data_IF_613358637843
#
_entry.id   IF_613358637843
#
_cell.length_a   1.000
_cell.length_b   1.000
_cell.length_c   1.000
_cell.angle_alpha   90.00
_cell.angle_beta   90.00
_cell.angle_gamma   90.00
#
_symmetry.space_group_name_H-M   'P 1'
#
loop_
_entity.id
_entity.type
_entity.pdbx_description
1 polymer ?
#
# COMPACT_ATOMS: atom_id res chain seq x y z
N UNK A 1 -3.01 -29.49 -54.16
CA UNK A 1 -2.91 -28.66 -53.13
C UNK A 1 -3.35 -27.41 -53.01
N UNK A 2 -3.41 -28.52 -51.42
CA UNK A 2 -4.24 -27.99 -50.80
C UNK A 2 -4.10 -28.17 -49.21
N UNK A 3 -2.96 -27.39 -48.68
CA UNK A 3 -2.19 -27.40 -47.66
C UNK A 3 -1.10 -26.44 -46.93
N UNK A 4 -1.96 -25.47 -46.43
CA UNK A 4 -1.40 -24.30 -46.11
C UNK A 4 -2.32 -23.21 -45.29
N UNK A 5 -3.26 -23.59 -44.81
CA UNK A 5 -4.38 -22.55 -44.34
C UNK A 5 -4.63 -23.38 -42.95
N UNK A 6 -4.24 -24.19 -42.30
CA UNK A 6 -4.56 -24.47 -40.76
C UNK A 6 -3.40 -23.74 -39.61
N UNK A 7 -2.55 -23.19 -39.54
CA UNK A 7 -2.12 -22.73 -38.97
C UNK A 7 -2.02 -21.06 -37.92
N UNK A 8 -3.01 -20.55 -38.44
CA UNK A 8 -3.32 -19.27 -38.05
C UNK A 8 -4.35 -19.13 -36.88
N UNK A 9 -5.12 -20.15 -36.55
CA UNK A 9 -5.87 -19.82 -35.57
C UNK A 9 -5.64 -20.36 -33.63
N UNK A 10 -4.50 -20.53 -33.91
CA UNK A 10 -3.87 -20.81 -32.20
C UNK A 10 -3.39 -19.59 -31.32
N UNK A 11 -3.04 -18.47 -32.22
CA UNK A 11 -2.63 -17.21 -31.81
C UNK A 11 -4.09 -16.54 -30.93
N UNK A 12 -5.09 -16.17 -31.92
CA UNK A 12 -6.35 -15.59 -30.86
C UNK A 12 -6.56 -16.14 -29.54
N UNK A 13 -6.44 -17.34 -29.04
CA UNK A 13 -7.20 -17.99 -27.97
C UNK A 13 -6.75 -17.41 -26.70
N UNK A 14 -4.61 -17.60 -26.73
CA UNK A 14 -4.14 -16.93 -25.91
C UNK A 14 -4.35 -15.84 -25.53
N UNK A 15 -5.01 -14.81 -26.19
CA UNK A 15 -5.01 -13.12 -25.55
C UNK A 15 -5.92 -12.65 -24.85
N UNK A 16 -7.46 -13.87 -25.47
CA UNK A 16 -8.95 -13.67 -24.33
C UNK A 16 -8.28 -14.17 -22.93
N UNK A 17 -7.58 -15.24 -22.65
CA UNK A 17 -7.66 -15.97 -21.35
C UNK A 17 -6.77 -14.78 -20.75
N UNK A 18 -5.59 -13.97 -21.16
CA UNK A 18 -4.77 -13.31 -20.19
C UNK A 18 -5.34 -12.18 -19.60
N UNK A 19 -6.52 -11.08 -20.86
CA UNK A 19 -7.08 -10.35 -20.30
C UNK A 19 -8.25 -10.36 -19.21
N UNK A 20 -8.89 -11.84 -19.29
CA UNK A 20 -9.44 -12.10 -18.11
C UNK A 20 -8.76 -12.22 -16.74
N UNK A 21 -7.88 -12.94 -16.93
CA UNK A 21 -7.21 -13.36 -15.89
C UNK A 21 -6.65 -11.73 -15.18
N UNK A 22 -6.23 -10.80 -15.72
CA UNK A 22 -5.57 -9.23 -15.31
C UNK A 22 -7.07 -8.56 -14.65
N UNK A 23 -8.38 -8.82 -15.36
CA UNK A 23 -9.18 -8.09 -14.39
C UNK A 23 -9.77 -8.55 -13.50
N UNK A 24 -9.36 -10.10 -13.37
CA UNK A 24 -10.24 -10.66 -12.35
C UNK A 24 -9.03 -10.51 -11.30
N UNK A 25 -7.94 -10.76 -11.23
CA UNK A 25 -6.88 -10.20 -10.51
C UNK A 25 -7.44 -8.31 -10.21
N UNK A 26 -7.49 -7.58 -11.08
CA UNK A 26 -7.50 -6.49 -10.44
C UNK A 26 -8.75 -6.32 -9.48
N UNK A 27 -9.84 -6.35 -10.17
CA UNK A 27 -11.32 -6.56 -9.33
C UNK A 27 -10.72 -7.12 -7.65
N UNK A 28 -10.26 -8.52 -7.44
CA UNK A 28 -9.84 -9.22 -6.63
C UNK A 28 -9.01 -7.97 -5.31
N UNK A 29 -8.25 -7.26 -5.97
CA UNK A 29 -7.31 -6.38 -5.32
C UNK A 29 -7.78 -5.23 -4.70
N UNK A 30 -8.43 -4.91 -5.84
CA UNK A 30 -9.05 -3.39 -5.50
C UNK A 30 -10.36 -3.63 -4.50
N UNK A 31 -11.11 -4.41 -4.64
CA UNK A 31 -12.11 -4.83 -3.72
C UNK A 31 -11.21 -5.44 -2.27
N UNK A 32 -10.00 -5.48 -2.06
CA UNK A 32 -9.64 -5.78 -0.95
C UNK A 32 -9.22 -4.61 -0.25
N UNK A 33 -8.51 -3.51 -1.41
CA UNK A 33 -7.58 -2.79 -1.21
C UNK A 33 -8.62 -1.23 -0.44
N UNK A 34 -10.40 -1.01 -0.68
CA UNK A 34 -10.85 -0.73 -0.62
C UNK A 34 -11.61 -1.06 0.62
N UNK A 35 -11.03 -2.00 1.55
CA UNK A 35 -11.18 -2.32 2.82
C UNK A 35 -10.26 -1.55 3.66
N UNK A 36 -9.31 -0.56 3.58
CA UNK A 36 -8.59 0.13 4.18
C UNK A 36 -8.75 1.13 4.73
N UNK A 37 -9.38 1.23 5.79
CA UNK A 37 -9.67 2.42 6.89
C UNK A 37 -8.41 2.72 7.42
N UNK A 38 -8.04 4.55 7.71
CA UNK A 38 -7.20 5.07 8.39
C UNK A 38 -7.17 4.72 9.67
N UNK A 39 -8.65 5.05 10.16
CA UNK A 39 -9.48 5.09 11.55
C UNK A 39 -9.44 4.17 12.05
N UNK A 40 -8.93 2.87 11.32
CA UNK A 40 -9.25 1.61 11.88
C UNK A 40 -7.64 1.36 13.10
N UNK A 41 -8.10 0.64 14.42
CA UNK A 41 -6.68 0.47 14.86
C UNK A 41 -5.55 -0.36 14.18
N UNK A 42 -4.02 -0.09 14.56
CA UNK A 42 -2.76 -0.19 13.90
C UNK A 42 -3.05 -1.74 13.84
N UNK A 43 -3.26 -2.32 14.97
CA UNK A 43 -3.41 -3.94 14.53
C UNK A 43 -3.69 -4.53 13.50
N UNK A 44 -5.01 -3.92 13.23
CA UNK A 44 -6.40 -4.06 11.92
C UNK A 44 -5.66 -4.26 10.81
N UNK A 45 -5.27 -2.74 10.78
CA UNK A 45 -4.51 -2.28 9.63
C UNK A 45 -3.45 -2.88 9.10
N UNK A 46 -2.51 -3.66 9.97
CA UNK A 46 -1.12 -4.57 9.65
C UNK A 46 -1.62 -5.63 8.73
N UNK A 47 -2.32 -6.34 9.47
CA UNK A 47 -3.65 -7.25 9.04
C UNK A 47 -4.20 -7.74 8.10
N UNK A 48 -4.47 -6.40 7.60
CA UNK A 48 -5.11 -6.06 6.30
C UNK A 48 -4.32 -6.10 5.22
N UNK A 49 -3.05 -5.45 5.70
CA UNK A 49 -2.02 -5.14 4.65
C UNK A 49 -1.30 -6.39 4.14
N UNK A 50 -0.90 -7.56 5.40
CA UNK A 50 -0.59 -8.66 5.10
C UNK A 50 -1.40 -9.42 4.25
N UNK A 51 -2.35 -9.49 4.73
CA UNK A 51 -3.72 -10.26 3.86
C UNK A 51 -3.51 -9.75 1.97
N UNK A 52 -3.42 -8.43 2.09
CA UNK A 52 -3.43 -7.54 0.37
C UNK A 52 -2.11 -8.17 -0.36
N UNK A 53 -1.04 -8.00 0.71
CA UNK A 53 0.31 -8.55 0.32
C UNK A 53 0.31 -9.89 -0.48
N UNK A 54 -0.37 -11.10 0.57
CA UNK A 54 -0.51 -12.20 0.37
C UNK A 54 -1.66 -12.49 -1.32
N UNK A 55 -2.29 -11.99 -1.84
CA UNK A 55 -2.65 -12.18 -2.40
C UNK A 55 -2.11 -12.51 -3.86
N UNK A 56 -2.48 -13.73 -4.05
CA UNK A 56 -1.71 -14.73 -4.96
C UNK A 56 -2.19 -13.95 -7.13
N UNK A 57 -1.55 -12.56 -6.91
CA UNK A 57 -1.47 -11.62 -8.45
C UNK A 57 0.22 -11.91 -8.56
N UNK A 58 -0.37 -11.84 -10.30
CA UNK A 58 0.52 -12.52 -11.35
C UNK A 58 0.64 -11.18 -12.25
N UNK A 59 0.10 -10.46 -12.54
CA UNK A 59 -0.15 -9.13 -13.79
C UNK A 59 0.52 -8.47 -12.95
N UNK A 60 2.17 -8.11 -13.53
CA UNK A 60 2.64 -7.17 -13.00
C UNK A 60 2.23 -5.69 -12.94
N UNK A 61 1.55 -5.44 -13.61
CA UNK A 61 0.48 -4.10 -13.32
C UNK A 61 -0.34 -3.79 -11.85
N UNK A 62 -0.93 -4.83 -11.52
CA UNK A 62 -1.47 -5.27 -10.49
C UNK A 62 -0.89 -5.05 -8.98
N UNK A 63 0.10 -6.06 -9.36
CA UNK A 63 1.21 -6.54 -8.31
C UNK A 63 1.69 -4.95 -8.02
N UNK A 64 2.68 -4.28 -8.89
CA UNK A 64 2.82 -2.89 -8.78
C UNK A 64 2.17 -1.99 -7.99
N UNK A 65 1.15 -1.95 -8.40
CA UNK A 65 -0.11 -1.36 -7.30
C UNK A 65 -0.65 -1.36 -6.31
N UNK A 66 -0.11 -2.82 -6.01
CA UNK A 66 -0.51 -3.47 -4.95
C UNK A 66 0.35 -2.89 -3.83
N UNK A 67 1.94 -2.59 -4.50
CA UNK A 67 3.13 -3.05 -3.72
C UNK A 67 3.09 -1.30 -3.04
N UNK A 68 2.56 -0.18 -4.39
CA UNK A 68 2.50 1.08 -3.52
C UNK A 68 1.69 1.34 -2.51
N UNK A 69 0.31 0.38 -2.97
CA UNK A 69 -0.29 0.80 -1.73
C UNK A 69 -0.37 0.36 -0.32
N UNK A 70 0.07 -1.12 -0.40
CA UNK A 70 1.09 -1.68 0.65
C UNK A 70 1.93 -1.04 1.67
N UNK A 71 2.80 -0.51 0.19
CA UNK A 71 3.98 0.67 0.93
C UNK A 71 3.60 1.73 1.64
N UNK A 72 2.17 2.44 0.96
CA UNK A 72 1.92 3.91 1.48
C UNK A 72 1.11 3.83 2.80
N UNK A 73 0.41 2.47 2.62
CA UNK A 73 0.04 2.52 4.45
C UNK A 73 0.87 2.15 5.07
N UNK A 74 1.73 1.27 5.47
CA UNK A 74 2.63 0.80 5.85
C UNK A 74 3.66 1.66 6.48
N UNK A 75 3.89 2.53 5.59
CA UNK A 75 4.40 3.94 5.77
C UNK A 75 4.21 4.92 6.96
N UNK A 76 2.72 5.08 6.75
CA UNK A 76 1.38 5.45 7.84
C UNK A 76 2.19 4.76 8.65
N UNK A 77 1.66 3.34 8.84
CA UNK A 77 1.32 2.63 9.93
C UNK A 77 2.74 3.14 11.25
N UNK A 78 4.00 3.58 10.08
CA UNK A 78 5.63 3.24 10.48
C UNK A 78 5.40 5.07 11.58
N UNK A 79 4.99 5.84 10.48
CA UNK A 79 4.82 7.20 11.28
C UNK A 79 4.16 7.32 12.77
N UNK A 80 3.32 6.89 12.29
CA UNK A 80 1.89 7.16 13.59
C UNK A 80 2.38 5.83 14.93
N UNK A 81 3.26 4.78 14.70
CA UNK A 81 3.79 4.11 15.76
C UNK A 81 4.80 5.08 16.15
N UNK A 82 6.09 5.99 15.26
CA UNK A 82 7.21 6.54 15.63
C UNK A 82 6.59 8.03 16.49
N UNK A 83 5.45 8.50 15.87
CA UNK A 83 4.59 9.92 16.77
C UNK A 83 4.44 9.15 18.22
N UNK A 84 3.80 7.95 18.59
CA UNK A 84 2.96 7.52 19.66
C UNK A 84 4.04 7.27 20.89
N UNK A 85 5.36 6.44 20.10
CA UNK A 85 6.45 6.67 20.80
C UNK A 85 6.89 7.38 21.45
N UNK A 86 7.52 8.57 20.56
CA UNK A 86 8.30 9.79 20.93
C UNK A 86 7.10 10.72 22.05
N UNK A 87 5.74 10.57 22.18
CA UNK A 87 4.85 10.81 23.28
C UNK A 87 4.60 10.26 24.21
N UNK A 88 4.98 8.42 24.10
CA UNK A 88 5.29 7.89 25.36
C UNK A 88 6.80 8.54 25.96
N UNK A 89 7.30 8.64 24.91
CA UNK A 89 8.59 8.78 25.67
C UNK A 89 8.66 10.36 26.33
N UNK A 90 8.00 10.96 26.01
CA UNK A 90 8.46 12.67 26.53
C UNK A 90 7.41 12.38 27.33
N UNK A 91 6.19 11.63 27.43
CA UNK A 91 5.33 11.68 28.75
C UNK A 91 5.96 11.24 30.25
N UNK A 92 6.69 9.86 30.04
CA UNK A 92 7.37 9.69 30.83
C UNK A 92 7.98 10.15 31.49
N UNK A 93 8.53 11.36 30.64
CA UNK A 93 9.97 12.12 31.54
C UNK A 93 9.18 12.98 32.33
N UNK A 94 8.49 13.73 31.58
CA UNK A 94 7.57 15.04 31.88
C UNK A 94 6.85 14.70 33.37
N UNK A 95 5.75 13.69 33.04
CA UNK A 95 4.63 13.62 33.94
C UNK A 95 3.87 14.49 33.24
N UNK A 96 3.49 15.13 32.09
CA UNK A 96 2.87 15.62 31.94
C UNK A 96 2.80 16.86 32.35
N UNK A 97 4.37 17.41 32.47
CA UNK A 97 4.26 19.01 33.04
C UNK A 97 5.11 19.59 32.51
N UNK A 98 5.36 20.75 32.08
CA UNK A 98 5.98 21.55 31.60
C UNK A 98 7.52 22.24 31.86
N UNK A 99 7.66 21.98 33.08
CA UNK A 99 8.46 22.65 33.26
C UNK A 99 9.60 21.60 33.64
N UNK A 100 9.86 20.55 33.34
CA UNK A 100 10.81 19.62 33.82
C UNK A 100 11.79 19.57 32.46
N UNK A 101 12.71 19.48 32.83
CA UNK A 101 13.90 19.80 32.08
C UNK A 101 14.33 17.98 31.51
N UNK A 102 13.99 18.13 29.99
CA UNK A 102 14.37 16.74 29.09
C UNK A 102 15.99 16.51 28.96
N UNK A 103 16.52 15.22 29.91
CA UNK A 103 18.10 15.09 29.70
C UNK A 103 18.20 14.84 27.78
N UNK A 104 19.43 15.58 27.82
CA UNK A 104 19.86 15.84 26.43
C UNK A 104 19.64 14.74 25.41
N UNK A 105 20.26 13.34 26.04
CA UNK A 105 20.39 11.79 25.40
C UNK A 105 18.63 11.54 24.86
N UNK A 106 17.60 12.01 25.89
CA UNK A 106 16.40 11.71 25.62
C UNK A 106 15.66 12.37 24.43
N UNK A 107 16.31 13.78 24.42
CA UNK A 107 15.89 15.03 23.46
C UNK A 107 16.48 14.27 22.47
N UNK A 108 17.46 13.91 21.93
CA UNK A 108 17.88 13.43 20.85
C UNK A 108 17.29 11.99 20.49
N UNK A 109 16.55 11.04 21.26
CA UNK A 109 16.18 9.87 20.60
C UNK A 109 14.65 10.51 20.57
N UNK A 110 13.87 11.20 21.25
CA UNK A 110 12.62 11.98 20.44
C UNK A 110 12.90 12.48 19.20
N UNK A 111 13.77 13.05 19.12
CA UNK A 111 14.16 13.67 17.89
C UNK A 111 13.92 13.20 16.86
N UNK A 112 14.76 11.88 16.96
CA UNK A 112 15.06 11.19 15.88
C UNK A 112 13.72 10.12 15.49
N UNK A 113 13.00 9.72 16.41
CA UNK A 113 11.66 9.42 16.42
C UNK A 113 10.47 10.23 15.53
N UNK A 114 10.53 11.83 16.03
CA UNK A 114 9.65 12.63 14.94
C UNK A 114 10.18 12.82 13.77
N UNK A 115 11.65 12.87 13.65
CA UNK A 115 12.00 12.95 12.31
C UNK A 115 12.00 11.58 11.21
N UNK A 116 11.91 10.38 11.78
CA UNK A 116 11.34 9.25 11.35
C UNK A 116 10.09 9.13 11.21
N UNK A 117 9.10 9.88 12.00
CA UNK A 117 7.61 9.82 11.64
C UNK A 117 7.25 10.64 10.30
N UNK A 118 8.10 11.88 10.66
CA UNK A 118 8.01 12.70 9.24
C UNK A 118 8.45 12.50 8.26
N UNK A 119 9.71 11.72 7.43
CA UNK A 119 10.13 11.27 6.79
C UNK A 119 9.19 9.80 6.13
N UNK A 120 8.46 9.38 7.00
CA UNK A 120 7.66 8.10 6.59
C UNK A 120 6.16 8.85 6.13
N UNK A 121 5.72 9.57 6.84
CA UNK A 121 5.01 10.76 5.96
C UNK A 121 5.51 11.21 4.86
N UNK A 122 5.98 11.70 4.61
CA UNK A 122 6.79 12.34 3.21
C UNK A 122 6.45 11.02 2.25
N UNK A 123 7.04 9.47 2.23
CA UNK A 123 7.44 8.27 2.01
C UNK A 123 5.71 7.70 1.48
N UNK A 124 4.73 7.98 2.88
CA UNK A 124 3.42 7.34 2.45
C UNK A 124 2.72 8.41 1.77
N UNK A 125 2.76 9.40 1.64
CA UNK A 125 1.95 10.89 0.33
C UNK A 125 2.54 10.31 -0.69
N UNK A 126 3.86 10.41 -1.22
CA UNK A 126 4.13 10.05 -2.56
C UNK A 126 3.81 8.23 -2.63
N UNK A 127 4.17 7.48 -2.04
CA UNK A 127 3.15 6.29 -2.64
C UNK A 127 1.82 6.43 -2.64
N UNK A 128 0.79 6.69 -1.75
CA UNK A 128 -0.35 7.20 -1.82
C UNK A 128 -1.10 7.17 -2.95
N UNK A 129 -0.42 8.60 -3.54
CA UNK A 129 -0.14 8.95 -4.72
C UNK A 129 -0.63 8.13 -6.10
N UNK A 130 0.69 7.67 -6.17
CA UNK A 130 0.42 6.66 -7.14
C UNK A 130 -0.29 5.07 -6.85
N UNK A 131 -0.72 4.60 -5.34
CA UNK A 131 -1.27 4.00 -5.51
C UNK A 131 -3.25 4.34 -5.81
N UNK A 132 -3.46 5.85 -5.62
CA UNK A 132 -4.58 6.30 -6.04
C UNK A 132 -4.68 6.03 -7.42
N UNK A 133 -4.00 6.61 -8.20
CA UNK A 133 -3.76 6.91 -9.87
C UNK A 133 -3.90 5.52 -10.28
N UNK A 134 -2.88 4.21 -10.00
CA UNK A 134 -3.16 2.70 -10.02
C UNK A 134 -4.33 2.58 -10.13
N UNK A 135 -4.47 2.29 -9.05
CA UNK A 135 -6.26 1.89 -8.31
C UNK A 135 -7.49 2.71 -9.66
N UNK A 136 -7.06 3.68 -10.08
CA UNK A 136 -7.86 4.47 -11.43
C UNK A 136 -7.81 3.81 -12.53
N UNK A 137 -6.68 3.47 -12.70
CA UNK A 137 -5.73 3.27 -14.04
C UNK A 137 -6.69 1.27 -14.15
N UNK A 138 -6.92 0.76 -13.20
CA UNK A 138 -6.94 -0.10 -12.80
C UNK A 138 -8.77 -0.65 -13.19
N UNK A 139 -9.12 0.61 -12.54
CA UNK A 139 -10.52 0.66 -12.65
C UNK A 139 -11.39 0.66 -13.94
N UNK A 140 -10.57 1.86 -14.63
CA UNK A 140 -10.67 2.08 -16.34
C UNK A 140 -11.07 0.92 -17.05
N UNK A 141 -9.60 0.06 -16.63
CA UNK A 141 -9.56 -0.74 -17.80
C UNK A 141 -10.21 -1.88 -17.29
N UNK A 142 -11.22 -2.04 -16.50
CA UNK A 142 -12.04 -3.17 -16.28
C UNK A 142 -13.45 -2.55 -17.05
N UNK A 143 -13.39 -1.21 -16.68
CA UNK A 143 -15.22 -0.31 -17.39
C UNK A 143 -14.67 -0.72 -18.67
N UNK A 144 -14.01 0.10 -19.46
CA UNK A 144 -13.70 0.42 -20.82
C UNK A 144 -14.33 -0.93 -21.72
N UNK A 145 -14.94 -2.08 -21.42
CA UNK A 145 -14.88 -2.83 -21.99
C UNK A 145 -16.64 -3.24 -21.86
N UNK A 146 -17.60 -2.09 -22.01
CA UNK A 146 -19.00 -1.36 -22.27
C UNK A 146 -19.16 -1.39 -23.78
#
# INVERSE_FOLDING_TARGET
MFTKVLTVCLALAALSGCSDRKENEARLFLGRAELISIDAPIAERRQLLERIEALPLTDEAVVAVRDKCVGGHGALIEAEESQNEATIALGAITGGRDDVQVPAAEAARIEALITRSSEAIIRSRALLEECEDGKQRLRRSIDGRG
#
